data_IF_516663693846
#
_entry.id   IF_516663693846
#
_cell.length_a   1.000
_cell.length_b   1.000
_cell.length_c   1.000
_cell.angle_alpha   90.00
_cell.angle_beta   90.00
_cell.angle_gamma   90.00
#
_symmetry.space_group_name_H-M   'P 1'
#
loop_
_entity.id
_entity.type
_entity.pdbx_description
1 polymer ?
#
# COMPACT_ATOMS: atom_id res chain seq x y z
N UNK A 1 5.59 13.55 15.69
CA UNK A 1 5.41 12.88 14.56
C UNK A 1 4.05 13.36 13.92
N UNK A 2 3.74 13.29 12.93
CA UNK A 2 2.76 14.12 11.86
C UNK A 2 2.10 13.44 11.24
N UNK A 3 1.11 13.07 11.70
CA UNK A 3 -0.11 12.31 11.27
C UNK A 3 -1.25 12.45 10.04
N UNK A 4 -1.28 11.57 8.67
CA UNK A 4 -2.17 12.06 7.87
C UNK A 4 -3.24 10.93 7.46
N UNK A 5 -4.75 10.36 8.15
CA UNK A 5 -5.40 9.46 8.03
C UNK A 5 -5.66 9.28 6.48
N UNK A 6 -5.59 8.17 6.04
CA UNK A 6 -6.02 7.34 4.77
C UNK A 6 -7.46 6.32 5.12
N UNK A 7 -8.22 6.61 3.95
CA UNK A 7 -8.81 5.48 4.25
C UNK A 7 -8.93 4.00 4.43
N UNK A 8 -7.25 3.22 4.53
CA UNK A 8 -6.88 2.43 4.94
C UNK A 8 -6.37 2.25 6.58
N UNK A 9 -6.39 3.00 6.73
CA UNK A 9 -6.26 3.84 7.92
C UNK A 9 -7.04 2.16 9.26
N UNK A 10 -6.60 1.84 9.63
CA UNK A 10 -7.03 1.19 10.74
C UNK A 10 -7.31 0.45 10.61
N UNK A 11 -7.88 -0.20 9.36
CA UNK A 11 -8.21 -1.50 8.62
C UNK A 11 -7.02 -2.95 9.57
N UNK A 12 -7.79 -3.74 9.65
CA UNK A 12 -7.42 -4.73 10.58
C UNK A 12 -7.04 -5.89 9.17
N UNK A 13 -5.97 -6.62 9.33
CA UNK A 13 -5.80 -7.52 8.63
C UNK A 13 -5.10 -9.49 9.12
N UNK A 14 -5.32 -10.57 8.83
CA UNK A 14 -4.93 -11.62 8.97
C UNK A 14 -4.60 -12.09 7.87
N UNK A 15 -3.69 -13.23 8.00
CA UNK A 15 -2.88 -13.94 7.19
C UNK A 15 -3.57 -15.42 6.91
N UNK A 16 -3.62 -16.16 6.33
CA UNK A 16 -3.81 -17.90 5.87
C UNK A 16 -2.45 -17.90 4.91
N UNK A 17 -1.94 -19.09 5.33
CA UNK A 17 -1.34 -19.83 4.94
C UNK A 17 -1.53 -20.74 3.54
N UNK A 18 -0.94 -20.40 2.87
CA UNK A 18 -1.73 -21.62 1.65
C UNK A 18 -0.38 -22.57 1.00
N UNK A 19 -0.52 -23.87 0.65
CA UNK A 19 0.71 -24.60 0.04
C UNK A 19 0.82 -23.98 -1.05
N UNK A 20 2.26 -23.97 -1.40
CA UNK A 20 2.62 -23.43 -2.97
C UNK A 20 1.78 -23.58 -3.76
N UNK A 21 1.03 -25.13 -4.66
CA UNK A 21 0.32 -25.15 -4.99
C UNK A 21 -1.31 -25.54 -4.35
N UNK A 22 -2.76 -25.20 -4.53
CA UNK A 22 -3.31 -25.72 -4.14
C UNK A 22 -4.83 -25.82 -5.20
N UNK A 23 -5.86 -26.48 -5.06
CA UNK A 23 -6.77 -26.31 -5.74
C UNK A 23 -7.33 -25.42 -6.17
N UNK A 24 -7.88 -24.99 -6.98
CA UNK A 24 -8.44 -23.66 -7.16
C UNK A 24 -10.34 -23.88 -7.51
N UNK A 25 -10.41 -25.41 -7.67
CA UNK A 25 -11.93 -26.13 -7.51
C UNK A 25 -11.58 -27.59 -6.87
N UNK A 26 -13.11 -28.26 -7.52
CA UNK A 26 -12.78 -29.71 -7.25
C UNK A 26 -12.57 -30.49 -8.51
N UNK A 27 -12.53 -29.53 -9.77
CA UNK A 27 -12.02 -30.29 -10.52
C UNK A 27 -10.40 -30.75 -10.89
N UNK A 28 -10.17 -31.64 -11.00
CA UNK A 28 -9.03 -32.81 -11.12
C UNK A 28 -8.20 -31.63 -12.08
N UNK A 29 -6.93 -31.54 -11.99
CA UNK A 29 -5.93 -30.76 -13.28
C UNK A 29 -6.33 -29.40 -12.17
N UNK A 30 -7.20 -28.68 -11.99
CA UNK A 30 -7.24 -26.98 -11.96
C UNK A 30 -6.61 -26.70 -10.50
N UNK A 31 -5.58 -26.47 -10.85
CA UNK A 31 -4.50 -25.97 -9.70
C UNK A 31 -3.69 -24.85 -9.95
N UNK A 32 -3.78 -24.46 -8.52
CA UNK A 32 -3.15 -22.92 -9.18
C UNK A 32 -1.42 -22.73 -8.66
N UNK A 33 -0.82 -22.19 -9.43
CA UNK A 33 0.56 -21.74 -10.39
C UNK A 33 1.05 -21.07 -9.46
N UNK A 34 2.36 -21.42 -8.40
CA UNK A 34 3.10 -20.57 -7.85
C UNK A 34 3.19 -19.04 -8.24
N UNK A 35 3.72 -18.98 -9.76
CA UNK A 35 4.29 -17.69 -10.91
C UNK A 35 2.99 -17.33 -10.85
N UNK A 36 1.39 -17.37 -10.57
CA UNK A 36 0.51 -16.47 -10.72
C UNK A 36 0.03 -15.82 -9.68
N UNK A 37 -0.44 -14.49 -9.82
CA UNK A 37 -1.30 -13.94 -8.58
C UNK A 37 -2.69 -14.15 -8.76
N UNK A 38 -3.28 -14.36 -7.40
CA UNK A 38 -4.34 -14.55 -7.26
C UNK A 38 -5.97 -13.32 -6.65
N UNK A 39 -6.60 -13.10 -7.07
CA UNK A 39 -7.69 -12.41 -6.03
C UNK A 39 -9.02 -13.53 -6.34
N UNK A 40 -9.24 -14.29 -5.23
CA UNK A 40 -10.35 -14.70 -4.78
C UNK A 40 -11.11 -14.12 -4.27
N UNK A 41 -12.39 -13.64 -4.78
CA UNK A 41 -13.34 -13.16 -4.19
C UNK A 41 -14.40 -14.33 -3.32
N UNK A 42 -15.45 -13.59 -2.16
CA UNK A 42 -16.10 -14.28 -1.66
C UNK A 42 -17.40 -14.23 -2.27
N UNK A 43 -18.48 -15.10 -2.27
CA UNK A 43 -19.90 -15.15 -2.32
C UNK A 43 -20.31 -14.14 -1.73
N UNK A 44 -19.91 -14.13 -0.28
CA UNK A 44 -21.05 -12.92 -0.13
C UNK A 44 -21.18 -11.47 -0.49
N UNK A 45 -21.81 -10.45 -0.23
CA UNK A 45 -21.92 -9.71 -0.76
C UNK A 45 -22.29 -8.33 -0.02
N UNK A 46 -22.34 -8.37 1.44
CA UNK A 46 -22.53 -7.44 2.81
C UNK A 46 -21.17 -7.19 2.96
N UNK A 47 -21.29 -5.77 3.36
CA UNK A 47 -20.37 -4.45 3.38
C UNK A 47 -19.14 -6.09 4.90
N UNK A 48 -20.12 -6.57 5.54
CA UNK A 48 -19.71 -6.84 6.73
C UNK A 48 -19.29 -8.27 7.08
N UNK A 49 -18.98 -9.05 5.59
CA UNK A 49 -19.19 -10.33 5.27
C UNK A 49 -17.85 -10.38 4.27
N UNK A 50 -18.48 -9.44 3.11
CA UNK A 50 -17.42 -9.69 1.94
C UNK A 50 -15.84 -9.73 2.39
N UNK A 51 -15.14 -10.71 1.60
CA UNK A 51 -14.03 -10.72 1.61
C UNK A 51 -12.89 -11.19 0.20
N UNK A 52 -11.84 -10.85 0.29
CA UNK A 52 -11.02 -11.13 -0.32
C UNK A 52 -9.80 -11.87 -0.15
N UNK A 53 -9.76 -13.17 -0.52
CA UNK A 53 -8.28 -13.78 -0.79
C UNK A 53 -7.03 -13.02 -1.44
N UNK A 54 -6.36 -12.44 -1.54
CA UNK A 54 -5.47 -11.71 -2.53
C UNK A 54 -3.83 -12.65 -2.24
N UNK A 55 -3.51 -12.93 -2.77
CA UNK A 55 -2.04 -14.16 -2.92
C UNK A 55 -1.09 -13.86 -3.90
N UNK A 56 0.19 -13.30 -3.61
CA UNK A 56 0.95 -13.02 -4.56
C UNK A 56 1.83 -14.04 -5.45
N UNK A 57 2.48 -13.58 -6.36
CA UNK A 57 3.24 -14.53 -7.37
C UNK A 57 4.49 -14.89 -6.24
N UNK A 58 5.21 -15.96 -6.21
CA UNK A 58 5.89 -16.72 -5.62
C UNK A 58 7.13 -17.73 -6.99
N UNK A 59 8.25 -17.27 -7.22
CA UNK A 59 9.03 -18.22 -7.85
C UNK A 59 9.43 -19.25 -7.68
N UNK A 60 9.51 -19.55 -6.17
CA UNK A 60 10.15 -20.71 -5.85
C UNK A 60 8.59 -21.79 -5.33
N UNK A 61 8.07 -22.70 -6.62
CA UNK A 61 6.95 -23.50 -6.32
C UNK A 61 7.08 -24.38 -5.10
N UNK A 62 8.45 -24.40 -4.11
CA UNK A 62 8.29 -25.06 -2.77
C UNK A 62 7.58 -24.14 -1.69
N UNK A 63 7.55 -23.24 -1.70
CA UNK A 63 7.05 -22.11 -0.70
C UNK A 63 6.00 -22.11 -0.31
N UNK A 64 5.28 -22.07 0.34
CA UNK A 64 4.21 -21.60 0.67
C UNK A 64 3.72 -20.06 0.29
N UNK A 65 2.71 -19.94 0.42
CA UNK A 65 1.89 -18.62 0.01
C UNK A 65 1.44 -17.77 0.93
N UNK A 66 1.18 -16.34 0.71
CA UNK A 66 0.16 -15.56 2.07
C UNK A 66 -0.91 -15.50 0.97
N UNK A 67 -2.23 -15.69 1.89
CA UNK A 67 -3.58 -15.13 1.43
C UNK A 67 -4.20 -14.15 2.45
N UNK A 68 -3.77 -12.90 2.32
CA UNK A 68 -4.48 -11.88 3.33
C UNK A 68 -5.53 -11.59 3.13
N UNK A 69 -5.96 -11.75 4.09
CA UNK A 69 -7.48 -10.95 4.71
C UNK A 69 -7.37 -9.60 4.99
N UNK A 70 -8.22 -8.24 4.76
CA UNK A 70 -8.32 -7.12 5.00
C UNK A 70 -8.65 -6.63 4.86
N UNK A 71 -9.51 -6.43 6.24
CA UNK A 71 -10.90 -5.28 5.98
C UNK A 71 -11.27 -4.61 7.70
N UNK A 72 -12.53 -4.42 7.98
CA UNK A 72 -12.61 -3.01 8.47
C UNK A 72 -12.53 -3.92 10.35
N UNK A 73 -12.27 -3.36 11.47
CA UNK A 73 -12.50 -3.74 12.49
C UNK A 73 -14.08 -4.45 13.11
N UNK A 74 -15.02 -4.31 12.29
CA UNK A 74 -16.59 -4.75 13.23
C UNK A 74 -16.84 -5.89 11.92
N UNK A 75 -16.07 -6.02 10.78
CA UNK A 75 -16.03 -6.88 10.01
C UNK A 75 -16.46 -8.60 11.11
N UNK A 76 -16.98 -9.26 10.32
CA UNK A 76 -18.09 -10.59 11.02
C UNK A 76 -16.59 -11.66 11.33
N UNK A 77 -15.21 -11.46 10.68
CA UNK A 77 -14.30 -12.29 10.62
C UNK A 77 -13.37 -11.97 11.47
N UNK A 78 -13.84 -10.97 12.35
CA UNK A 78 -13.14 -10.85 13.41
C UNK A 78 -13.89 -11.12 14.98
N UNK A 79 -14.90 -11.04 14.97
CA UNK A 79 -16.01 -11.38 15.90
C UNK A 79 -15.85 -12.97 16.28
N UNK A 80 -15.24 -13.79 15.35
CA UNK A 80 -15.15 -15.47 15.37
C UNK A 80 -13.94 -15.68 16.53
N UNK A 81 -14.43 -16.36 17.50
CA UNK A 81 -13.97 -16.70 18.39
C UNK A 81 -13.11 -18.40 18.35
N UNK A 82 -13.89 -18.75 17.52
CA UNK A 82 -13.74 -20.53 17.48
C UNK A 82 -13.36 -20.80 16.29
N UNK A 83 -12.30 -22.07 16.30
CA UNK A 83 -12.13 -22.59 14.97
C UNK A 83 -12.95 -22.92 14.06
N UNK A 84 -13.74 -23.84 14.58
CA UNK A 84 -14.81 -24.04 13.88
C UNK A 84 -15.62 -23.08 13.26
N UNK A 85 -16.45 -21.66 14.36
CA UNK A 85 -16.92 -20.54 13.73
C UNK A 85 -15.94 -19.86 12.38
N UNK A 86 -14.88 -20.13 12.50
CA UNK A 86 -13.61 -19.72 11.30
C UNK A 86 -13.93 -20.36 10.03
N UNK A 87 -13.70 -21.56 10.34
CA UNK A 87 -13.64 -22.52 9.02
C UNK A 87 -14.80 -22.65 8.44
N UNK A 88 -16.29 -22.76 9.15
CA UNK A 88 -17.30 -22.59 8.71
C UNK A 88 -18.05 -21.26 7.91
N UNK A 89 -17.33 -19.96 7.97
CA UNK A 89 -17.47 -18.69 7.83
C UNK A 89 -16.09 -18.87 6.42
N UNK A 90 -15.20 -19.55 6.32
CA UNK A 90 -15.02 -19.33 5.41
C UNK A 90 -14.86 -20.62 4.24
N UNK A 91 -15.36 -21.54 4.62
CA UNK A 91 -16.17 -22.56 3.63
C UNK A 91 -17.36 -21.81 3.02
N UNK A 92 -18.41 -21.40 3.87
CA UNK A 92 -19.68 -20.28 3.37
C UNK A 92 -19.18 -18.89 2.37
N UNK A 93 -17.73 -18.63 2.72
CA UNK A 93 -17.38 -17.15 2.09
C UNK A 93 -16.33 -17.87 0.68
N UNK A 94 -16.16 -18.95 0.56
CA UNK A 94 -15.28 -19.17 -0.55
C UNK A 94 -15.60 -20.94 -1.04
N UNK A 95 -17.16 -21.01 -1.38
CA UNK A 95 -17.48 -22.65 -2.00
C UNK A 95 -17.00 -23.05 -3.15
N UNK A 96 -16.10 -22.02 -4.03
CA UNK A 96 -15.51 -22.81 -4.74
C UNK A 96 -14.03 -23.26 -4.79
N UNK A 97 -14.04 -23.03 -3.69
CA UNK A 97 -12.56 -23.70 -3.01
C UNK A 97 -12.63 -24.48 -1.98
N UNK A 98 -11.49 -25.90 -2.37
CA UNK A 98 -12.08 -26.99 -1.36
C UNK A 98 -11.14 -27.01 -0.23
N UNK A 99 -11.58 -25.70 1.21
CA UNK A 99 -10.62 -25.25 1.56
C UNK A 99 -10.03 -26.18 2.45
N UNK A 100 -10.88 -27.39 2.78
CA UNK A 100 -10.08 -28.91 3.76
C UNK A 100 -9.40 -29.38 3.21
N UNK A 101 -8.77 -29.08 1.25
CA UNK A 101 -7.86 -29.53 1.06
C UNK A 101 -6.52 -28.57 0.93
N UNK A 102 -6.49 -27.41 1.40
CA UNK A 102 -5.96 -26.34 1.51
C UNK A 102 -5.66 -26.12 2.56
N UNK A 103 -6.36 -25.83 3.61
CA UNK A 103 -5.90 -25.41 4.73
C UNK A 103 -5.73 -26.38 5.46
N UNK A 104 -4.69 -26.66 6.28
CA UNK A 104 -4.65 -27.27 7.54
C UNK A 104 -5.08 -27.24 9.14
N UNK A 105 -5.40 -28.43 9.60
CA UNK A 105 -6.73 -28.02 11.01
C UNK A 105 -5.48 -27.05 11.77
N UNK A 106 -4.01 -27.06 11.84
CA UNK A 106 -3.08 -26.80 12.39
C UNK A 106 -3.17 -24.84 12.12
N UNK A 107 -3.19 -24.94 10.71
CA UNK A 107 -3.18 -23.56 9.84
C UNK A 107 -4.25 -22.55 10.52
N UNK A 108 -5.55 -23.42 10.70
CA UNK A 108 -7.25 -22.74 10.96
C UNK A 108 -7.18 -22.39 12.56
N UNK A 109 -6.27 -23.27 12.94
CA UNK A 109 -6.12 -23.15 14.54
C UNK A 109 -5.07 -22.04 14.97
N UNK A 110 -4.26 -21.69 14.27
CA UNK A 110 -3.33 -20.55 14.29
C UNK A 110 -3.86 -19.29 13.62
N UNK A 111 -4.44 -19.48 12.69
CA UNK A 111 -5.39 -18.07 12.59
C UNK A 111 -6.49 -17.45 13.32
N UNK A 112 -6.55 -18.82 13.96
CA UNK A 112 -8.03 -17.69 14.78
C UNK A 112 -7.45 -17.24 15.46
N UNK A 113 -6.45 -18.29 16.99
CA UNK A 113 -5.97 -17.75 17.67
C UNK A 113 -4.68 -16.60 17.79
N UNK A 114 -4.83 -15.61 16.10
CA UNK A 114 -3.93 -14.59 15.86
C UNK A 114 -4.92 -14.11 16.02
N UNK A 115 -4.05 -12.23 16.67
CA UNK A 115 -4.58 -11.00 16.89
C UNK A 115 -4.27 -10.26 15.84
N UNK A 116 -4.10 -10.98 14.63
CA UNK A 116 -3.74 -9.64 13.26
C UNK A 116 -3.19 -8.86 13.32
N UNK A 117 -2.91 -7.84 12.75
CA UNK A 117 -2.86 -6.58 12.66
C UNK A 117 -3.12 -5.23 12.45
N UNK A 118 -3.38 -4.25 12.27
CA UNK A 118 -3.77 -3.00 11.59
C UNK A 118 -3.07 -1.75 11.13
N UNK A 119 -3.25 -1.62 10.19
CA UNK A 119 -3.20 -0.76 8.84
C UNK A 119 -2.55 0.97 10.01
N UNK A 120 -1.49 1.73 10.54
CA UNK A 120 -1.11 2.32 10.45
C UNK A 120 -1.86 3.86 10.21
N UNK A 121 -1.97 4.76 10.98
CA UNK A 121 -2.38 6.04 10.24
C UNK A 121 -0.83 6.55 9.55
N UNK A 122 -0.85 6.87 8.02
CA UNK A 122 0.14 7.73 7.63
C UNK A 122 0.66 8.60 8.57
N UNK A 123 1.65 8.60 8.56
CA UNK A 123 2.77 9.47 9.44
C UNK A 123 4.08 10.08 8.73
N UNK A 124 4.53 10.49 9.49
CA UNK A 124 6.06 10.77 9.27
C UNK A 124 6.77 11.47 10.45
N UNK A 125 8.16 11.76 10.49
CA UNK A 125 9.04 12.49 12.00
C UNK A 125 8.96 14.21 10.71
N UNK A 126 9.40 14.90 12.06
CA UNK A 126 9.36 16.22 11.32
C UNK A 126 10.80 16.81 11.24
N UNK A 127 11.24 15.58 11.49
CA UNK A 127 13.33 15.41 11.30
C UNK A 127 13.63 13.95 11.52
N UNK A 128 14.60 13.98 11.28
CA UNK A 128 15.29 12.54 10.83
C UNK A 128 16.81 11.90 11.77
N UNK A 129 17.11 12.74 12.06
CA UNK A 129 18.15 12.82 12.74
C UNK A 129 18.46 13.68 14.26
N UNK A 130 19.33 13.72 14.86
CA UNK A 130 20.06 14.45 15.82
C UNK A 130 21.07 14.13 16.37
N UNK A 131 21.97 15.16 16.34
CA UNK A 131 23.58 14.92 17.25
C UNK A 131 23.55 15.60 18.57
N UNK A 132 23.76 15.00 19.51
CA UNK A 132 24.64 15.40 20.97
C UNK A 132 26.04 15.48 21.05
N UNK A 133 26.42 16.65 21.47
CA UNK A 133 27.98 16.61 22.01
C UNK A 133 28.39 17.84 21.10
N UNK A 134 29.60 17.89 20.84
CA UNK A 134 30.22 18.82 20.16
C UNK A 134 30.93 18.39 19.01
N UNK A 135 30.43 18.05 17.63
CA UNK A 135 30.05 17.78 16.36
C UNK A 135 31.76 18.01 15.97
N UNK A 136 31.76 19.68 16.08
CA UNK A 136 33.11 20.04 15.65
C UNK A 136 34.52 19.72 16.23
N UNK A 137 34.53 19.08 17.24
CA UNK A 137 35.36 18.45 18.06
C UNK A 137 35.59 17.03 17.89
N UNK A 138 34.69 16.01 16.73
CA UNK A 138 34.47 14.98 16.58
C UNK A 138 33.92 14.22 17.74
N UNK A 139 32.75 14.71 18.77
CA UNK A 139 32.85 14.37 19.94
C UNK A 139 31.37 14.05 20.00
N UNK A 140 30.55 12.92 20.40
CA UNK A 140 29.26 13.14 20.43
C UNK A 140 28.34 11.57 19.82
N UNK A 141 27.16 12.08 20.17
CA UNK A 141 26.62 11.06 19.54
C UNK A 141 25.20 11.54 18.01
N UNK A 142 25.22 10.62 17.28
CA UNK A 142 24.30 11.27 16.40
C UNK A 142 23.25 10.09 15.97
N UNK A 143 22.32 10.45 16.39
CA UNK A 143 20.77 9.35 16.13
C UNK A 143 20.07 9.78 14.82
N UNK A 144 20.02 8.50 14.23
CA UNK A 144 19.36 9.07 12.45
C UNK A 144 18.21 7.67 12.66
N UNK A 145 16.59 8.38 12.19
CA UNK A 145 15.56 7.39 11.60
C UNK A 145 15.28 7.17 10.21
N UNK A 146 15.35 5.79 10.07
CA UNK A 146 15.46 4.98 8.41
C UNK A 146 14.16 4.52 8.09
N UNK A 147 13.66 4.26 7.25
CA UNK A 147 12.10 2.97 7.20
C UNK A 147 11.04 3.16 7.94
N UNK A 148 10.22 2.90 8.44
CA UNK A 148 9.14 2.90 9.10
C UNK A 148 9.09 3.55 10.38
N UNK A 149 10.44 3.92 11.21
CA UNK A 149 10.59 4.58 12.09
C UNK A 149 10.39 6.48 11.99
N UNK A 150 11.16 6.59 10.60
CA UNK A 150 11.03 8.05 10.05
C UNK A 150 9.67 8.07 9.33
N UNK A 151 8.69 7.32 8.58
CA UNK A 151 7.69 7.59 8.12
C UNK A 151 6.78 5.91 8.08
N UNK A 152 6.08 5.69 8.23
CA UNK A 152 4.82 4.89 8.24
C UNK A 152 3.66 5.09 7.89
N UNK A 153 2.94 3.85 7.16
CA UNK A 153 1.81 3.71 6.12
C UNK A 153 0.81 2.68 5.53
N UNK A 154 0.00 2.85 5.53
CA UNK A 154 -0.44 1.03 5.01
C UNK A 154 0.33 0.83 4.29
N UNK A 155 0.22 -0.63 3.57
CA UNK A 155 0.98 -0.99 2.24
C UNK A 155 0.28 -0.62 0.62
N UNK A 156 -0.54 0.11 0.75
CA UNK A 156 -1.77 0.40 -0.23
C UNK A 156 -0.97 0.91 -1.54
N UNK A 157 0.68 0.90 -1.55
CA UNK A 157 0.86 1.49 -3.02
C UNK A 157 2.31 0.46 -3.14
N UNK A 158 2.48 -0.46 -1.65
CA UNK A 158 3.53 -0.98 -2.15
C UNK A 158 5.08 -0.34 -1.96
N UNK A 159 4.95 0.61 -1.59
CA UNK A 159 6.36 1.81 -1.32
C UNK A 159 6.96 1.19 -0.07
N UNK A 160 6.48 0.72 1.40
CA UNK A 160 7.50 0.83 2.49
C UNK A 160 8.78 0.36 2.20
N UNK A 161 9.06 -0.46 2.18
CA UNK A 161 10.27 -1.25 2.10
C UNK A 161 11.22 -0.60 0.89
N UNK A 162 10.61 -0.24 -0.23
CA UNK A 162 11.27 0.41 -1.42
C UNK A 162 12.14 1.59 -0.85
N UNK A 163 10.76 2.45 0.21
CA UNK A 163 11.19 3.98 0.21
C UNK A 163 12.20 3.27 1.90
N UNK A 164 11.83 2.51 2.53
CA UNK A 164 13.40 2.37 3.46
C UNK A 164 14.42 2.08 3.04
N UNK A 165 14.55 0.88 1.89
CA UNK A 165 15.96 0.78 1.10
C UNK A 165 15.97 1.56 0.74
N UNK A 166 15.39 2.80 -0.16
CA UNK A 166 16.15 4.13 -0.60
C UNK A 166 16.48 5.13 0.56
N UNK A 167 15.84 4.98 1.69
CA UNK A 167 16.53 6.05 3.04
C UNK A 167 18.28 5.04 2.92
N UNK A 168 18.12 4.21 3.18
CA UNK A 168 19.71 2.95 3.40
C UNK A 168 20.59 3.68 2.29
N UNK A 169 20.17 3.39 0.81
CA UNK A 169 21.05 3.69 0.14
C UNK A 169 21.17 5.10 0.19
N UNK A 170 20.32 6.54 0.44
CA UNK A 170 21.41 7.86 -0.11
C UNK A 170 21.68 8.12 1.44
N UNK A 171 21.72 7.43 2.50
CA UNK A 171 22.26 7.65 3.89
C UNK A 171 23.87 7.63 3.35
N UNK A 172 24.08 6.70 3.10
CA UNK A 172 25.09 6.13 2.60
C UNK A 172 25.81 6.71 1.47
N UNK A 173 25.19 7.29 0.69
CA UNK A 173 25.97 8.23 -0.50
C UNK A 173 26.15 9.33 0.62
N UNK A 174 25.69 10.06 0.98
CA UNK A 174 26.09 11.31 2.11
C UNK A 174 27.09 10.58 3.12
N UNK A 175 27.06 9.85 3.47
CA UNK A 175 28.43 9.57 3.93
C UNK A 175 29.70 9.47 3.38
N UNK A 176 29.34 8.97 2.44
CA UNK A 176 30.72 8.74 1.38
C UNK A 176 31.16 9.99 0.77
N UNK A 177 30.25 10.76 0.77
CA UNK A 177 30.54 12.66 0.33
C UNK A 177 31.07 13.10 1.16
N UNK A 178 30.96 13.04 2.28
CA UNK A 178 31.28 13.65 3.46
C UNK A 178 32.13 12.57 4.21
N UNK A 179 33.05 11.98 3.51
CA UNK A 179 34.13 11.09 4.24
C UNK A 179 33.78 10.55 5.31
N UNK A 180 32.15 10.18 5.74
CA UNK A 180 31.99 9.40 6.90
C UNK A 180 31.79 10.66 8.25
N UNK A 181 31.60 12.14 7.81
CA UNK A 181 31.48 13.09 8.69
C UNK A 181 29.93 13.04 9.32
N UNK A 182 30.13 12.38 9.86
CA UNK A 182 27.92 12.23 10.59
C UNK A 182 27.57 13.94 11.08
N UNK A 183 28.23 15.15 11.24
CA UNK A 183 27.83 16.43 11.51
C UNK A 183 27.44 16.83 10.22
N UNK A 184 28.03 16.57 8.64
CA UNK A 184 27.54 17.08 7.46
C UNK A 184 26.50 15.65 7.03
N UNK A 185 26.66 14.98 7.21
CA UNK A 185 26.12 13.78 6.28
C UNK A 185 24.46 13.76 6.71
N UNK A 186 24.42 13.84 8.22
CA UNK A 186 22.69 13.77 9.04
C UNK A 186 21.82 14.96 7.91
N UNK A 187 22.74 16.15 7.87
CA UNK A 187 21.83 17.75 7.82
C UNK A 187 21.53 17.24 6.17
N UNK A 188 22.46 17.02 5.64
CA UNK A 188 22.30 16.56 4.02
C UNK A 188 21.22 15.40 3.31
N UNK A 189 21.71 14.53 4.32
CA UNK A 189 20.31 13.31 4.26
C UNK A 189 18.89 13.58 4.32
N UNK A 190 18.71 14.57 5.80
CA UNK A 190 17.56 14.94 5.77
C UNK A 190 16.58 15.58 5.03
N UNK A 191 17.62 17.19 4.44
CA UNK A 191 17.45 18.02 3.63
C UNK A 191 16.82 17.16 2.48
N UNK A 192 17.39 16.10 1.67
CA UNK A 192 17.14 15.40 0.47
C UNK A 192 16.08 14.62 0.63
N UNK A 193 15.78 14.01 2.11
CA UNK A 193 14.66 13.13 1.96
C UNK A 193 13.48 13.53 2.70
N UNK A 194 13.35 14.54 3.41
CA UNK A 194 12.09 14.96 4.16
C UNK A 194 11.21 15.49 3.31
N UNK A 195 11.34 16.33 2.06
CA UNK A 195 10.10 16.24 1.02
C UNK A 195 9.66 14.86 0.48
N UNK A 196 10.57 13.75 -0.15
CA UNK A 196 10.58 12.35 -0.88
C UNK A 196 9.12 11.84 0.44
N UNK A 197 9.87 11.74 1.67
CA UNK A 197 8.60 11.35 2.85
C UNK A 197 7.54 12.06 2.83
N UNK A 198 7.70 12.94 2.65
CA UNK A 198 6.20 14.21 2.86
C UNK A 198 5.68 13.80 1.39
N UNK A 199 6.23 13.69 0.42
CA UNK A 199 4.97 13.09 -1.15
C UNK A 199 5.16 11.76 -0.88
N UNK A 200 5.69 10.96 -0.53
CA UNK A 200 5.64 9.48 -0.44
C UNK A 200 4.01 8.89 0.33
N UNK A 201 4.18 9.96 1.48
CA UNK A 201 3.05 10.02 2.71
C UNK A 201 1.73 10.42 1.92
N UNK A 202 1.94 11.37 1.19
CA UNK A 202 0.53 11.99 0.31
C UNK A 202 0.17 10.82 -0.80
N UNK A 203 1.07 10.69 -1.37
CA UNK A 203 0.88 9.42 -2.23
C UNK A 203 0.15 8.14 -1.89
N UNK A 204 0.42 7.87 -0.53
CA UNK A 204 -0.33 7.16 -0.01
C UNK A 204 -1.52 7.08 0.34
N UNK A 205 -1.74 8.18 1.03
CA UNK A 205 -2.95 8.66 0.95
C UNK A 205 -4.10 8.90 -0.76
N UNK A 206 -3.53 9.26 -2.16
CA UNK A 206 -4.31 9.29 -2.95
C UNK A 206 -4.39 8.50 -3.82
N UNK A 207 -3.16 8.08 -4.19
CA UNK A 207 -2.95 6.87 -5.54
C UNK A 207 -3.77 5.44 -5.50
N UNK A 208 -4.16 4.71 -4.51
CA UNK A 208 -5.36 3.99 -4.90
C UNK A 208 -6.03 3.81 -3.02
N UNK A 209 -6.40 4.49 -2.92
CA UNK A 209 -7.26 4.48 -1.52
C UNK A 209 -8.23 3.82 -1.14
N UNK A 210 -9.06 3.40 -2.28
CA UNK A 210 -9.97 2.54 -2.11
C UNK A 210 -9.95 0.98 -2.35
N UNK A 211 -9.00 0.50 -2.33
CA UNK A 211 -8.36 -0.57 -2.57
C UNK A 211 -9.84 -1.74 -1.87
N UNK A 212 -9.42 -1.50 -0.88
CA UNK A 212 -10.06 -2.62 -0.03
C UNK A 212 -11.95 -2.34 0.26
N UNK A 213 -12.47 -2.18 -1.23
CA UNK A 213 -13.70 -1.51 -0.97
C UNK A 213 -14.23 -0.91 0.42
N UNK A 214 -14.16 0.55 0.76
CA UNK A 214 -13.76 1.25 2.09
C UNK A 214 -14.87 2.02 1.46
N UNK A 215 -15.30 2.56 0.05
CA UNK A 215 -15.86 3.13 -0.32
C UNK A 215 -16.69 3.15 -1.62
N UNK A 216 -17.82 1.95 -1.88
CA UNK A 216 -17.94 1.78 -3.42
C UNK A 216 -18.11 2.81 -4.48
N UNK A 217 -18.65 4.04 -3.96
CA UNK A 217 -19.06 5.63 -5.18
C UNK A 217 -17.85 5.85 -5.22
N UNK A 218 -16.50 6.17 -4.01
CA UNK A 218 -15.25 6.95 -4.19
C UNK A 218 -14.39 5.59 -5.30
N UNK A 219 -14.94 4.84 -4.95
CA UNK A 219 -14.05 3.93 -5.55
C UNK A 219 -14.30 3.76 -7.38
N UNK A 220 -15.52 4.19 -7.55
CA UNK A 220 -16.06 4.05 -8.47
C UNK A 220 -15.38 5.31 -9.83
N UNK A 221 -15.69 6.52 -8.75
CA UNK A 221 -15.13 7.92 -9.01
C UNK A 221 -14.15 7.67 -9.61
N UNK A 222 -12.52 7.00 -8.31
CA UNK A 222 -11.53 7.04 -8.37
C UNK A 222 -11.18 6.34 -10.04
N UNK A 223 -11.47 4.78 -10.43
CA UNK A 223 -11.39 4.21 -11.14
C UNK A 223 -11.59 5.09 -12.58
N UNK A 224 -13.36 6.10 -12.81
CA UNK A 224 -13.20 7.21 -14.02
C UNK A 224 -12.14 7.75 -13.98
N UNK A 225 -11.43 8.31 -12.88
CA UNK A 225 -10.62 9.41 -13.14
C UNK A 225 -9.57 9.02 -13.22
N UNK A 226 -8.72 7.68 -13.27
CA UNK A 226 -7.79 6.72 -13.23
C UNK A 226 -8.13 6.59 -14.98
N UNK A 227 -9.02 6.04 -15.41
CA UNK A 227 -8.85 5.70 -16.88
C UNK A 227 -9.25 7.16 -17.57
N UNK A 228 -9.31 8.21 -17.36
CA UNK A 228 -9.46 9.46 -18.13
C UNK A 228 -8.09 9.97 -17.87
N UNK A 229 -7.63 9.91 -17.21
CA UNK A 229 -5.94 10.78 -16.94
C UNK A 229 -5.44 9.43 -17.90
N UNK A 230 -5.14 7.77 -17.42
CA UNK A 230 -4.65 6.84 -18.64
C UNK A 230 -4.86 7.12 -20.60
N UNK A 231 -6.05 7.69 -20.66
CA UNK A 231 -6.52 8.12 -22.05
C UNK A 231 -6.09 9.39 -22.62
N UNK A 232 -6.24 9.94 -21.43
CA UNK A 232 -5.72 11.59 -21.51
C UNK A 232 -3.98 11.72 -22.06
N UNK A 233 -3.34 11.27 -21.01
CA UNK A 233 -1.92 11.17 -21.05
C UNK A 233 -1.79 10.32 -22.21
N UNK A 234 -2.17 9.39 -22.95
CA UNK A 234 -1.89 8.33 -24.12
C UNK A 234 -2.08 9.42 -24.88
N UNK A 235 -3.00 10.11 -25.23
CA UNK A 235 -3.29 10.87 -26.83
C UNK A 235 -2.66 12.45 -26.53
N UNK A 236 -2.62 13.17 -25.22
CA UNK A 236 -1.78 14.53 -25.00
C UNK A 236 -0.98 14.37 -23.37
N UNK A 237 0.36 13.78 -24.50
CA UNK A 237 1.00 13.33 -23.28
C UNK A 237 1.91 14.38 -22.71
N UNK A 238 2.11 15.76 -24.00
CA UNK A 238 2.38 16.69 -22.75
C UNK A 238 1.47 17.84 -22.31
N UNK A 239 0.37 17.85 -22.21
CA UNK A 239 -0.47 18.23 -21.19
C UNK A 239 -0.71 17.46 -19.67
N UNK A 240 -0.92 16.54 -20.12
CA UNK A 240 -1.83 15.60 -19.03
C UNK A 240 -0.35 14.14 -18.79
N UNK A 241 -0.31 14.04 -17.55
CA UNK A 241 0.51 12.39 -16.88
C UNK A 241 -0.45 11.85 -16.23
N UNK A 242 0.33 10.79 -16.41
CA UNK A 242 -0.65 9.80 -15.83
C UNK A 242 -1.00 9.65 -14.50
N UNK A 243 -2.02 8.94 -14.07
CA UNK A 243 -1.91 8.74 -12.34
C UNK A 243 -1.04 8.63 -11.80
N UNK A 244 -0.76 8.72 -10.67
CA UNK A 244 0.17 8.37 -9.85
C UNK A 244 0.21 7.43 -9.58
N UNK A 245 -0.71 6.19 -9.54
CA UNK A 245 -0.65 4.63 -9.44
C UNK A 245 0.21 3.97 -10.25
N UNK A 246 0.23 4.60 -11.47
CA UNK A 246 1.03 4.41 -12.74
C UNK A 246 2.67 4.46 -12.48
N UNK A 247 2.91 6.32 -12.25
CA UNK A 247 3.75 6.71 -12.05
C UNK A 247 4.85 6.18 -10.78
N UNK A 248 4.19 5.72 -9.66
CA UNK A 248 4.83 5.44 -8.70
C UNK A 248 5.67 4.12 -8.79
N UNK A 249 5.52 2.95 -10.32
CA UNK A 249 6.22 2.12 -10.33
C UNK A 249 7.24 2.36 -11.22
N UNK A 250 7.67 3.71 -11.48
CA UNK A 250 8.45 4.03 -12.48
C UNK A 250 10.06 4.50 -11.45
N UNK A 251 10.80 3.86 -11.18
CA UNK A 251 12.00 4.08 -10.37
C UNK A 251 12.97 4.90 -10.85
N UNK A 252 12.90 5.85 -11.85
CA UNK A 252 13.83 6.71 -12.38
C UNK A 252 12.76 7.98 -11.78
N UNK A 253 12.07 7.83 -11.48
CA UNK A 253 11.03 9.45 -10.85
C UNK A 253 11.03 9.41 -9.25
N UNK A 254 11.07 10.57 -8.91
CA UNK A 254 11.13 10.90 -7.18
C UNK A 254 9.57 10.82 -6.92
N UNK A 255 9.53 10.94 -5.29
CA UNK A 255 8.05 10.35 -4.98
C UNK A 255 7.31 12.33 -4.89
N UNK A 256 8.33 13.12 -5.05
CA UNK A 256 8.00 14.59 -5.21
C UNK A 256 7.56 14.76 -6.07
N UNK A 257 7.91 14.24 -7.49
CA UNK A 257 8.28 14.46 -8.95
C UNK A 257 6.87 13.90 -9.13
N UNK A 258 6.19 12.67 -9.00
CA UNK A 258 5.25 12.01 -9.25
C UNK A 258 4.20 12.92 -8.66
N UNK A 259 4.41 13.19 -7.32
CA UNK A 259 3.33 13.93 -6.48
C UNK A 259 2.98 15.36 -7.65
N UNK A 260 4.38 15.84 -8.04
CA UNK A 260 3.77 17.22 -8.76
C UNK A 260 2.94 16.58 -10.00
N UNK A 261 3.57 15.71 -11.14
CA UNK A 261 2.93 15.05 -12.11
C UNK A 261 1.41 15.32 -11.87
N UNK A 262 1.11 14.58 -11.04
CA UNK A 262 -0.15 13.91 -10.77
C UNK A 262 -1.22 15.18 -10.14
N UNK A 263 -0.11 16.32 -9.49
CA UNK A 263 -1.24 16.93 -9.07
C UNK A 263 -1.31 18.12 -10.43
N UNK A 264 -0.15 18.35 -11.25
CA UNK A 264 -0.36 19.25 -12.18
C UNK A 264 -1.27 19.03 -13.43
N UNK A 265 -1.60 17.40 -13.71
CA UNK A 265 -3.30 16.92 -13.85
C UNK A 265 -4.53 17.24 -13.53
N UNK A 266 -4.32 17.06 -11.93
CA UNK A 266 -5.64 17.63 -11.83
C UNK A 266 -5.85 18.84 -11.62
N UNK A 267 -5.12 20.06 -11.08
CA UNK A 267 -5.39 21.32 -11.72
C UNK A 267 -5.64 22.14 -13.04
N UNK A 268 -5.25 20.91 -14.08
CA UNK A 268 -5.51 21.46 -15.66
C UNK A 268 -7.04 20.78 -15.70
N UNK A 269 -7.13 19.25 -15.16
CA UNK A 269 -8.73 18.95 -15.18
C UNK A 269 -9.85 19.48 -14.45
N UNK A 270 -9.36 20.46 -13.26
CA UNK A 270 -10.17 21.46 -12.88
C UNK A 270 -10.54 22.31 -13.34
N UNK A 271 -9.54 22.91 -14.32
CA UNK A 271 -9.68 24.20 -14.67
C UNK A 271 -10.56 23.93 -15.93
N UNK A 272 -10.30 23.07 -16.61
CA UNK A 272 -11.36 22.86 -18.16
C UNK A 272 -12.60 21.58 -17.49
N UNK A 273 -12.58 21.39 -16.23
CA UNK A 273 -14.19 21.14 -15.96
C UNK A 273 -14.93 22.43 -15.53
N UNK A 274 -14.30 23.58 -14.58
CA UNK A 274 -14.77 24.79 -14.24
C UNK A 274 -15.19 25.58 -15.80
N UNK A 275 -13.88 25.41 -17.07
CA UNK A 275 -14.46 26.57 -18.27
C UNK A 275 -15.96 25.45 -18.83
N UNK A 276 -15.78 24.48 -18.49
CA UNK A 276 -17.04 23.57 -19.20
C UNK A 276 -18.32 24.20 -18.52
N UNK A 277 -18.27 23.73 -17.33
CA UNK A 277 -19.28 24.52 -16.06
C UNK A 277 -20.03 26.02 -16.48
N UNK A 278 -18.49 27.02 -16.45
CA UNK A 278 -19.19 28.24 -16.96
C UNK A 278 -19.63 28.57 -18.30
N UNK A 279 -19.26 27.62 -19.75
CA UNK A 279 -20.21 27.83 -20.77
C UNK A 279 -21.15 27.08 -20.55
N UNK A 280 -21.60 26.33 -19.81
CA UNK A 280 -23.04 25.98 -19.95
C UNK A 280 -23.97 26.78 -19.17
N UNK A 281 -23.36 27.15 -18.25
CA UNK A 281 -24.17 28.76 -16.96
C UNK A 281 -24.40 29.28 -18.47
N UNK A 282 -24.15 30.14 -18.59
CA UNK A 282 -23.81 31.29 -19.63
C UNK A 282 -24.41 30.74 -21.12
N UNK A 283 -25.03 29.47 -21.02
CA UNK A 283 -25.99 29.40 -22.54
C UNK A 283 -27.30 28.93 -21.91
N UNK A 284 -27.24 29.09 -20.34
CA UNK A 284 -28.83 28.76 -19.79
C UNK A 284 -29.36 30.14 -19.24
#
# INVERSE_FOLDING_TARGET
>A
MQQFPSPSTGLQYKVLTFPPQFPLSDKEGDVAQSTMAYGIRSSFKGRNQAISLGLLPFKDSTQPRTANIITYPEHTIWQLTTTAEVEQFLKQAFPQLPLDKIISPEEMARFTASAGGKFPIPQYCSGLYRIWGQPEANQGTGVILLGDAAHCFPPDIGQGVNSALEDVYLFQERLAETQDNLSEALPRYEKLRQPEIKALIRLAQTSYPWQYNQDPLRKRLWSLNFFLRLLLSRGLPFLFNPHSFLLIQNHQLSYSEILVKSNSTTKLLGILGGLIVLILILKS
#
